data_IF_499828760682
#
_entry.id   IF_499828760682
#
_cell.length_a   1.000
_cell.length_b   1.000
_cell.length_c   1.000
_cell.angle_alpha   90.00
_cell.angle_beta   90.00
_cell.angle_gamma   90.00
#
_symmetry.space_group_name_H-M   'P 1'
#
loop_
_entity.id
_entity.type
_entity.pdbx_description
1 polymer ?
#
# COMPACT_ATOMS: atom_id res chain seq x y z
N UNK A 1 8.40 9.30 5.16
CA UNK A 1 9.30 8.25 5.15
C UNK A 1 9.31 7.43 3.92
N UNK A 2 10.11 7.37 4.10
CA UNK A 2 10.61 6.12 3.12
C UNK A 2 11.03 4.32 3.98
N UNK A 3 10.50 3.63 3.35
CA UNK A 3 10.62 2.42 3.83
C UNK A 3 11.55 1.27 3.54
N UNK A 4 12.61 0.86 3.73
CA UNK A 4 13.20 -0.18 2.89
C UNK A 4 12.55 -1.79 3.72
N UNK A 5 12.30 -2.38 2.53
CA UNK A 5 11.58 -3.69 2.93
C UNK A 5 12.64 -4.95 2.12
N UNK A 6 12.47 -6.03 3.01
CA UNK A 6 12.73 -7.02 2.38
C UNK A 6 12.26 -8.41 2.86
N UNK A 7 12.05 -8.84 0.97
CA UNK A 7 10.91 -9.71 0.85
C UNK A 7 11.63 -11.01 0.49
N UNK A 8 10.49 -11.98 0.52
CA UNK A 8 10.52 -13.34 -0.57
C UNK A 8 9.84 -13.76 -0.98
N UNK A 9 9.31 -13.70 -2.19
CA UNK A 9 8.41 -14.20 -2.83
C UNK A 9 8.72 -15.41 -2.64
N UNK A 10 7.67 -16.85 -3.08
CA UNK A 10 7.71 -18.23 -3.38
C UNK A 10 8.38 -18.74 -4.01
N UNK A 11 9.41 -19.41 -4.38
CA UNK A 11 10.37 -20.03 -5.30
C UNK A 11 11.02 -19.12 -5.92
N UNK A 12 11.50 -17.88 -5.47
CA UNK A 12 11.85 -16.81 -5.49
C UNK A 12 13.09 -16.90 -4.60
N UNK A 13 14.34 -16.57 -4.87
CA UNK A 13 15.48 -15.56 -4.22
C UNK A 13 15.07 -14.09 -3.65
N UNK A 14 15.52 -13.81 -2.32
CA UNK A 14 15.36 -12.72 -1.55
C UNK A 14 15.54 -11.87 -2.09
N UNK A 15 15.01 -10.39 -2.22
CA UNK A 15 15.16 -8.75 -2.84
C UNK A 15 14.78 -7.53 -1.38
N UNK A 16 15.81 -6.57 -1.71
CA UNK A 16 15.04 -5.77 -0.68
C UNK A 16 14.86 -4.43 -1.92
N UNK A 17 13.88 -4.07 -1.67
CA UNK A 17 13.31 -2.74 -2.11
C UNK A 17 12.56 -1.74 -0.99
N UNK A 18 13.53 -0.36 -1.66
CA UNK A 18 12.73 0.73 -1.39
C UNK A 18 11.53 1.34 -1.84
N UNK A 19 10.94 1.76 -0.41
CA UNK A 19 9.37 2.55 -1.37
C UNK A 19 9.66 3.85 -0.46
N UNK A 20 8.83 4.43 -1.57
CA UNK A 20 8.62 5.65 -0.90
C UNK A 20 6.80 6.06 -0.02
N UNK A 21 6.76 6.77 0.80
CA UNK A 21 5.76 7.04 1.62
C UNK A 21 4.36 7.46 0.86
N UNK A 22 3.69 6.56 1.59
CA UNK A 22 1.77 7.01 0.60
C UNK A 22 1.22 7.77 2.00
N UNK A 23 2.11 8.15 3.19
CA UNK A 23 1.02 8.62 4.15
C UNK A 23 1.40 10.10 4.25
N UNK A 24 0.17 10.77 4.09
CA UNK A 24 -0.17 12.45 3.63
C UNK A 24 0.53 13.21 5.05
N UNK A 25 1.20 13.95 4.53
CA UNK A 25 1.93 15.10 5.53
C UNK A 25 0.86 16.36 5.65
N UNK A 26 -0.90 16.08 4.82
CA UNK A 26 -1.26 17.25 4.49
C UNK A 26 -2.89 17.17 4.83
N UNK A 27 -3.83 17.84 5.83
CA UNK A 27 -5.27 17.18 5.92
C UNK A 27 -5.94 16.85 4.15
N UNK A 28 -5.82 17.87 3.91
CA UNK A 28 -6.60 17.49 2.41
C UNK A 28 -6.57 16.17 1.99
N UNK A 29 -5.06 15.71 1.91
CA UNK A 29 -4.56 14.40 1.46
C UNK A 29 -4.83 13.59 2.35
N UNK A 30 -5.17 13.58 3.70
CA UNK A 30 -5.54 12.71 4.75
C UNK A 30 -6.67 11.97 4.63
N UNK A 31 -7.77 13.62 4.62
CA UNK A 31 -8.86 13.00 3.97
C UNK A 31 -8.96 12.27 3.26
N UNK A 32 -8.39 12.59 2.03
CA UNK A 32 -8.29 11.68 0.72
C UNK A 32 -7.73 10.48 0.64
N UNK A 33 -6.91 10.30 1.58
CA UNK A 33 -6.21 8.84 1.72
C UNK A 33 -7.15 8.01 2.70
N UNK A 34 -8.00 8.11 4.07
CA UNK A 34 -8.90 7.66 4.53
C UNK A 34 -10.05 7.22 3.75
N UNK A 35 -9.96 7.61 2.57
CA UNK A 35 -11.14 6.85 1.42
C UNK A 35 -10.23 5.80 1.08
N UNK A 36 -8.89 5.48 1.12
CA UNK A 36 -8.60 4.07 0.65
C UNK A 36 -8.40 2.98 2.31
N UNK A 37 -8.84 3.85 3.23
CA UNK A 37 -8.60 2.39 4.15
C UNK A 37 -9.62 1.28 4.03
N UNK A 38 -9.57 -0.10 4.47
CA UNK A 38 -9.98 -0.84 4.67
C UNK A 38 -10.67 -1.26 6.19
N UNK A 39 -12.06 -1.03 6.53
CA UNK A 39 -12.16 -1.66 7.87
C UNK A 39 -11.62 -3.58 8.38
N UNK A 40 -11.03 -3.75 9.11
CA UNK A 40 -10.61 -4.82 9.48
C UNK A 40 -12.15 -6.13 9.15
N UNK A 41 -12.91 -6.41 8.91
CA UNK A 41 -14.17 -6.99 9.04
C UNK A 41 -14.16 -7.10 7.44
N UNK A 42 -14.42 -6.08 6.56
CA UNK A 42 -13.98 -6.68 5.22
C UNK A 42 -12.88 -7.06 4.96
N UNK A 43 -12.00 -6.82 5.74
CA UNK A 43 -10.15 -7.10 4.74
C UNK A 43 -10.39 -8.48 5.52
N UNK A 44 -11.14 -9.00 6.47
CA UNK A 44 -10.93 -10.22 6.99
C UNK A 44 -12.35 -11.15 5.88
N UNK A 45 -13.01 -10.55 5.19
CA UNK A 45 -14.00 -11.55 4.36
C UNK A 45 -13.10 -11.75 2.72
N UNK A 46 -12.20 -11.00 2.62
CA UNK A 46 -11.18 -11.16 1.69
C UNK A 46 -10.30 -12.45 1.65
N UNK A 47 -10.11 -12.76 2.94
CA UNK A 47 -8.96 -13.85 2.79
C UNK A 47 -9.91 -15.15 3.08
N UNK A 48 -11.15 -15.25 2.65
CA UNK A 48 -12.15 -16.43 2.85
C UNK A 48 -12.80 -16.56 1.13
N UNK A 49 -12.90 -15.96 0.83
CA UNK A 49 -13.40 -15.56 -0.36
C UNK A 49 -11.92 -16.28 -1.76
N UNK A 50 -12.48 -17.12 -2.82
CA UNK A 50 -11.65 -17.70 -3.68
C UNK A 50 -11.15 -16.90 -4.21
N UNK A 51 -9.41 -16.76 -4.50
CA UNK A 51 -9.01 -15.61 -5.42
C UNK A 51 -9.46 -16.12 -6.94
N UNK A 52 -10.13 -15.43 -7.24
CA UNK A 52 -10.87 -15.10 -9.35
C UNK A 52 -9.35 -15.34 -9.62
N UNK A 53 -8.53 -15.84 -10.39
CA UNK A 53 -7.46 -16.15 -11.06
C UNK A 53 -7.77 -15.67 -12.21
N UNK A 54 -9.37 -15.85 -12.87
CA UNK A 54 -9.76 -15.19 -14.21
C UNK A 54 -9.27 -13.45 -14.40
N UNK A 55 -9.66 -12.94 -13.39
CA UNK A 55 -9.89 -11.52 -13.27
C UNK A 55 -8.86 -10.80 -12.09
N UNK A 56 -8.33 -11.46 -11.66
CA UNK A 56 -6.83 -11.46 -10.72
C UNK A 56 -5.65 -11.49 -10.84
N UNK A 57 -6.14 -12.59 -11.81
CA UNK A 57 -4.66 -13.67 -11.82
C UNK A 57 -4.19 -14.73 -10.90
N UNK A 58 -3.16 -15.41 -11.14
CA UNK A 58 -2.24 -16.34 -10.13
C UNK A 58 -2.07 -15.93 -9.00
N UNK A 59 -2.45 -16.19 -7.31
CA UNK A 59 -1.86 -16.05 -6.37
C UNK A 59 -0.70 -16.71 -6.05
N UNK A 60 0.46 -16.06 -5.95
CA UNK A 60 1.23 -16.43 -4.75
C UNK A 60 1.57 -15.94 -3.91
N UNK A 61 1.88 -16.51 -2.75
CA UNK A 61 2.65 -16.17 -1.62
C UNK A 61 3.69 -16.07 -1.20
N UNK A 62 4.23 -15.44 -0.13
CA UNK A 62 5.96 -15.02 0.04
C UNK A 62 5.86 -14.30 1.71
N UNK A 63 7.01 -13.61 1.89
CA UNK A 63 7.25 -13.72 3.52
C UNK A 63 7.87 -12.02 3.38
N UNK A 64 7.87 -11.60 4.54
CA UNK A 64 8.19 -9.61 4.82
C UNK A 64 9.16 -10.37 5.61
N UNK A 65 10.38 -10.53 5.77
CA UNK A 65 12.13 -11.03 6.31
C UNK A 65 11.77 -9.40 7.46
N UNK A 66 12.13 -8.05 6.56
CA UNK A 66 12.45 -7.49 7.34
C UNK A 66 11.53 -5.57 6.75
N UNK A 67 11.18 -4.71 7.49
CA UNK A 67 10.50 -3.79 7.29
C UNK A 67 10.95 -1.90 8.45
N UNK A 68 11.88 -1.53 7.80
CA UNK A 68 12.36 -0.19 8.22
C UNK A 68 11.74 1.04 7.91
N UNK A 69 11.32 1.76 8.48
CA UNK A 69 11.51 3.16 8.02
C UNK A 69 13.05 3.86 8.31
N UNK A 70 13.57 4.32 7.13
CA UNK A 70 14.54 4.52 6.66
C UNK A 70 15.10 6.23 7.11
N UNK A 71 14.35 6.90 7.33
CA UNK A 71 14.40 8.17 8.35
C UNK A 71 14.79 7.93 9.93
N UNK A 72 14.14 7.17 10.24
CA UNK A 72 14.20 7.07 11.76
C UNK A 72 14.97 5.82 12.07
N UNK A 73 15.50 4.90 10.96
CA UNK A 73 15.97 4.11 10.90
C UNK A 73 15.47 2.73 12.29
N UNK A 74 14.12 3.14 12.25
CA UNK A 74 13.10 1.78 13.38
C UNK A 74 12.44 1.14 12.61
N UNK A 75 12.02 -0.23 13.01
CA UNK A 75 11.90 -1.33 12.74
C UNK A 75 10.12 -0.78 12.91
N UNK A 76 9.40 -1.31 11.11
CA UNK A 76 7.57 -0.93 11.52
C UNK A 76 7.10 -1.98 12.52
N UNK A 77 6.68 -1.21 12.97
CA UNK A 77 5.70 -2.14 14.05
C UNK A 77 3.90 -3.04 13.68
N UNK A 78 3.81 -3.99 14.03
CA UNK A 78 2.40 -4.57 13.81
C UNK A 78 2.07 -5.64 12.62
N UNK A 79 1.01 -5.76 12.13
CA UNK A 79 0.55 -6.50 11.44
C UNK A 79 0.95 -6.00 9.81
N UNK A 80 1.81 -6.29 8.89
CA UNK A 80 2.41 -5.50 7.67
C UNK A 80 1.72 -7.15 6.57
N UNK A 81 0.92 -5.90 5.39
CA UNK A 81 1.00 -6.87 4.00
C UNK A 81 1.33 -6.02 2.78
N UNK A 82 2.76 -6.68 2.48
CA UNK A 82 2.60 -6.25 0.68
C UNK A 82 1.88 -6.90 -0.40
N UNK A 83 1.39 -6.17 -1.58
CA UNK A 83 1.15 -6.82 -2.63
C UNK A 83 1.81 -6.18 -3.81
N UNK A 84 2.05 -7.20 -4.73
CA UNK A 84 2.79 -6.85 -6.17
C UNK A 84 2.26 -7.43 -6.70
N UNK A 85 1.34 -6.96 -8.16
CA UNK A 85 0.78 -7.22 -9.25
C UNK A 85 1.96 -6.81 -10.38
N UNK A 86 1.77 -7.67 -11.84
CA UNK A 86 1.69 -7.27 -13.02
C UNK A 86 0.82 -7.43 -14.10
N UNK A 87 1.34 -6.36 -15.14
CA UNK A 87 0.48 -6.49 -16.58
C UNK A 87 0.96 -7.38 -17.63
N UNK A 88 0.48 -8.05 -18.36
CA UNK A 88 0.84 -8.65 -19.40
C UNK A 88 0.90 -7.88 -20.59
N UNK A 89 1.88 -7.08 -21.06
CA UNK A 89 1.62 -6.06 -22.55
C UNK A 89 1.71 -6.98 -23.82
N UNK A 90 1.36 -6.35 -24.64
CA UNK A 90 0.90 -7.13 -26.33
C UNK A 90 2.00 -7.69 -26.71
N UNK A 91 3.30 -7.64 -26.15
CA UNK A 91 4.48 -8.61 -26.77
C UNK A 91 4.65 -10.16 -25.97
N UNK A 92 3.46 -9.57 -24.92
CA UNK A 92 3.86 -11.14 -24.23
C UNK A 92 4.70 -10.88 -22.58
N UNK A 93 4.88 -9.69 -22.50
CA UNK A 93 6.19 -9.68 -21.89
C UNK A 93 5.46 -8.64 -20.28
N UNK A 94 5.80 -9.10 -19.40
CA UNK A 94 5.52 -9.12 -18.15
C UNK A 94 5.75 -7.98 -16.91
N UNK A 95 5.49 -6.95 -17.31
CA UNK A 95 5.35 -5.11 -16.33
C UNK A 95 5.39 -5.33 -15.11
N UNK A 96 5.84 -5.02 -13.99
CA UNK A 96 5.52 -5.06 -12.68
C UNK A 96 4.77 -3.97 -12.63
N UNK A 97 3.91 -4.23 -11.39
CA UNK A 97 3.06 -2.75 -11.34
C UNK A 97 4.00 -2.61 -9.69
N UNK A 98 3.04 -0.81 -9.10
CA UNK A 98 3.70 -0.75 -7.65
C UNK A 98 3.72 -2.08 -7.17
N UNK A 99 4.66 -2.24 -5.93
CA UNK A 99 4.65 -2.79 -4.52
C UNK A 99 4.04 -1.88 -3.95
N UNK A 100 2.48 -2.20 -3.34
CA UNK A 100 1.75 -1.37 -2.24
C UNK A 100 2.36 -2.40 -0.85
N UNK A 101 2.52 -1.64 0.42
CA UNK A 101 2.98 -1.84 1.32
C UNK A 101 1.21 -1.86 2.89
N UNK A 102 0.73 -2.39 3.10
CA UNK A 102 -0.56 -1.73 3.88
C UNK A 102 -0.20 -2.26 5.27
N UNK A 103 -0.27 -1.62 6.71
CA UNK A 103 -0.05 -1.78 7.73
C UNK A 103 -1.90 -1.79 8.32
N UNK A 104 -1.56 -2.70 9.87
CA UNK A 104 -2.93 -2.23 10.19
C UNK A 104 -2.34 -1.03 11.24
N UNK A 105 -3.29 0.48 10.80
CA UNK A 105 -2.68 1.53 10.56
C UNK A 105 -2.76 2.06 12.39
N UNK A 106 -3.84 1.26 13.71
CA UNK A 106 -3.38 2.21 14.81
C UNK A 106 -2.23 1.37 15.53
N UNK A 107 -1.54 0.45 14.77
CA UNK A 107 -0.38 -0.30 15.16
C UNK A 107 0.65 0.01 14.66
N UNK A 108 0.71 0.49 13.80
CA UNK A 108 2.05 1.16 12.72
C UNK A 108 2.05 2.88 12.65
N UNK A 109 1.12 2.96 12.69
CA UNK A 109 1.57 5.07 13.26
C UNK A 109 0.55 5.72 14.20
N UNK A 110 0.78 6.30 15.37
CA UNK A 110 0.26 7.18 16.24
C UNK A 110 -0.21 8.53 15.82
N UNK A 111 -0.80 8.93 16.73
CA UNK A 111 -1.20 10.16 16.30
C UNK A 111 -0.33 11.48 16.83
N UNK A 112 0.97 11.21 17.64
CA UNK A 112 1.96 11.97 17.33
C UNK A 112 3.18 12.22 16.31
N UNK A 113 2.67 10.81 15.63
CA UNK A 113 3.51 11.02 14.13
C UNK A 113 2.65 11.89 13.35
N UNK A 114 1.54 12.66 13.43
CA UNK A 114 0.90 13.10 12.30
C UNK A 114 1.18 14.39 13.12
N UNK A 115 0.79 15.13 14.12
CA UNK A 115 0.91 15.92 15.00
C UNK A 115 2.34 16.78 14.78
N UNK A 116 3.10 15.83 15.17
CA UNK A 116 4.70 16.27 15.04
C UNK A 116 5.14 16.59 12.94
N UNK A 117 4.34 15.77 12.39
CA UNK A 117 4.56 16.41 11.00
C UNK A 117 3.56 17.27 10.00
N UNK A 118 2.05 17.38 10.93
CA UNK A 118 1.12 18.23 10.12
C UNK A 118 0.98 19.40 11.04
N UNK A 119 1.46 20.75 10.74
CA UNK A 119 0.84 22.00 11.67
C UNK A 119 -1.01 21.85 11.73
N UNK A 120 -1.12 20.97 12.42
CA UNK A 120 -2.66 20.91 12.73
C UNK A 120 -3.17 21.67 13.46
N UNK A 121 -4.40 22.32 13.27
CA UNK A 121 -5.26 22.98 14.10
C UNK A 121 -6.16 22.42 14.64
N UNK A 122 -6.48 22.81 16.19
CA UNK A 122 -7.52 21.96 17.26
C UNK A 122 -8.82 21.06 17.02
N UNK A 123 -9.20 21.32 16.01
CA UNK A 123 -10.19 20.43 15.08
C UNK A 123 -9.85 19.53 14.41
N UNK A 124 -9.04 19.69 13.76
CA UNK A 124 -8.26 18.80 12.44
C UNK A 124 -7.34 18.05 13.43
N UNK A 125 -6.53 18.35 14.46
CA UNK A 125 -6.47 16.99 15.64
C UNK A 125 -6.89 16.04 16.31
N UNK A 126 -8.51 16.50 16.75
CA UNK A 126 -9.50 15.59 16.77
C UNK A 126 -10.16 14.91 15.81
N UNK A 127 -9.83 14.97 14.72
CA UNK A 127 -10.32 14.58 13.26
C UNK A 127 -9.46 13.35 12.94
N UNK A 128 -8.29 13.78 13.38
CA UNK A 128 -6.77 12.57 13.12
C UNK A 128 -7.14 11.58 13.80
N UNK A 129 -7.08 12.30 14.84
CA UNK A 129 -6.94 11.38 16.20
C UNK A 129 -8.50 10.88 16.32
N UNK A 130 -9.50 10.89 16.22
CA UNK A 130 -10.42 10.38 15.77
C UNK A 130 -10.59 9.24 14.75
N UNK A 131 -9.86 9.51 13.95
CA UNK A 131 -10.00 8.39 12.57
C UNK A 131 -8.97 7.31 12.82
N UNK A 132 -7.56 7.83 13.90
CA UNK A 132 -6.86 6.71 14.11
C UNK A 132 -7.08 5.85 15.12
N UNK A 133 -8.39 6.10 15.76
CA UNK A 133 -8.92 5.07 16.78
C UNK A 133 -9.35 3.84 16.26
N UNK A 134 -9.86 4.22 14.69
CA UNK A 134 -10.50 2.73 13.87
C UNK A 134 -9.67 1.57 13.70
N UNK A 135 -10.04 0.38 13.58
CA UNK A 135 -9.26 -0.69 13.49
C UNK A 135 -9.24 -1.00 11.62
N UNK A 136 -8.27 -0.38 10.65
CA UNK A 136 -8.20 -0.33 9.68
C UNK A 136 -6.93 -1.00 9.20
N UNK A 137 -6.59 -1.16 7.45
CA UNK A 137 -5.85 -1.55 7.04
C UNK A 137 -5.66 -0.45 5.98
N UNK A 138 -4.49 0.19 5.93
CA UNK A 138 -4.31 1.83 5.28
C UNK A 138 -2.81 1.43 4.10
N UNK A 139 -2.57 1.88 3.29
CA UNK A 139 -1.38 1.70 2.26
C UNK A 139 -0.53 2.51 3.05
N UNK A 140 0.33 2.35 3.46
CA UNK A 140 1.45 3.30 4.15
C UNK A 140 2.85 3.37 3.53
N UNK A 141 3.36 2.85 2.01
CA UNK A 141 4.46 2.90 1.62
C UNK A 141 4.38 2.08 0.32
N UNK A 142 4.89 2.68 -1.04
CA UNK A 142 4.83 2.19 -1.98
C UNK A 142 6.22 2.17 -3.08
N UNK A 143 6.34 1.43 -3.76
CA UNK A 143 7.55 1.60 -4.75
C UNK A 143 7.12 1.36 -5.69
N UNK A 144 7.03 2.69 -7.14
CA UNK A 144 6.76 2.13 -8.20
C UNK A 144 8.41 1.39 -9.36
N UNK A 145 8.27 0.68 -9.68
CA UNK A 145 9.38 -0.09 -10.51
C UNK A 145 9.83 0.41 -11.50
N UNK A 146 9.28 1.79 -12.16
CA UNK A 146 9.38 2.19 -13.15
C UNK A 146 10.57 3.41 -12.80
N UNK A 147 11.66 4.23 -13.72
CA UNK A 147 11.45 5.56 -13.43
C UNK A 147 10.55 6.09 -14.22
N UNK A 148 9.92 6.63 -13.44
CA UNK A 148 9.26 7.94 -13.68
C UNK A 148 10.38 9.33 -13.96
N UNK A 149 10.35 9.37 -15.38
CA UNK A 149 11.13 10.60 -16.03
C UNK A 149 11.14 11.52 -15.28
N UNK A 150 12.38 11.86 -14.63
CA UNK A 150 12.79 12.94 -13.55
C UNK A 150 12.36 14.36 -13.70
N UNK A 151 11.45 14.45 -15.03
CA UNK A 151 11.41 16.05 -15.22
C UNK A 151 9.73 15.65 -13.93
N UNK A 152 8.69 14.81 -13.89
CA UNK A 152 8.10 14.78 -12.97
C UNK A 152 8.02 13.89 -11.79
N UNK A 153 8.01 14.92 -10.68
CA UNK A 153 8.77 14.37 -9.13
C UNK A 153 6.92 14.15 -9.33
N UNK A 154 7.20 12.29 -8.95
CA UNK A 154 6.10 11.88 -8.11
C UNK A 154 5.72 12.25 -7.06
N UNK A 155 4.46 13.15 -7.22
CA UNK A 155 3.74 13.89 -6.35
C UNK A 155 3.09 12.79 -4.78
N UNK A 156 3.22 12.80 -3.94
CA UNK A 156 2.63 11.91 -2.97
C UNK A 156 1.34 11.78 -3.42
N UNK A 157 0.78 13.04 -4.16
CA UNK A 157 -0.73 13.16 -4.30
C UNK A 157 -1.02 11.52 -5.34
N UNK A 158 -0.11 11.68 -6.50
CA UNK A 158 -0.30 11.05 -7.88
C UNK A 158 -0.25 9.65 -7.50
N UNK A 159 1.07 9.03 -6.83
CA UNK A 159 1.57 7.70 -5.97
C UNK A 159 0.03 7.27 -4.91
N UNK A 160 -0.04 7.98 -4.05
CA UNK A 160 -1.62 8.10 -3.42
C UNK A 160 -2.74 7.67 -4.49
N UNK A 161 -3.50 8.36 -5.28
CA UNK A 161 -4.48 8.21 -6.30
C UNK A 161 -4.26 6.85 -6.94
N UNK A 162 -3.27 6.74 -7.47
CA UNK A 162 -2.67 5.35 -8.02
C UNK A 162 -2.71 4.23 -7.48
N UNK A 163 -2.17 4.30 -5.86
CA UNK A 163 -2.19 2.94 -4.84
C UNK A 163 -3.61 2.92 -4.13
N UNK A 164 -4.78 3.85 -3.63
CA UNK A 164 -6.29 3.85 -3.95
C UNK A 164 -6.31 3.48 -5.07
N UNK A 165 -6.53 3.48 -6.20
CA UNK A 165 -7.17 2.73 -7.38
C UNK A 165 -6.78 1.42 -7.37
N UNK A 166 -5.63 1.20 -7.30
CA UNK A 166 -5.21 -0.49 -7.60
C UNK A 166 -5.69 -0.46 -6.04
N UNK A 167 -5.56 -0.55 -5.15
CA UNK A 167 -6.33 -1.19 -3.79
C UNK A 167 -7.76 -1.83 -4.26
N UNK A 168 -8.63 -0.89 -4.40
CA UNK A 168 -9.95 -0.71 -5.13
C UNK A 168 -10.10 -1.42 -5.79
N UNK A 169 -9.60 -1.45 -6.90
CA UNK A 169 -9.80 -3.04 -7.69
C UNK A 169 -9.30 -4.27 -7.56
N UNK A 170 -8.44 -4.08 -5.94
CA UNK A 170 -7.83 -5.68 -6.08
C UNK A 170 -9.09 -5.83 -4.68
N UNK A 171 -9.77 -5.12 -4.05
CA UNK A 171 -10.63 -5.23 -2.89
C UNK A 171 -11.99 -5.57 -3.42
N UNK A 172 -12.09 -4.82 -4.58
CA UNK A 172 -13.55 -5.05 -5.00
C UNK A 172 -13.41 -6.23 -6.18
N UNK A 173 -11.98 -6.61 -6.26
CA UNK A 173 -12.34 -7.48 -7.65
C UNK A 173 -12.55 -7.86 -8.71
N UNK A 174 -12.64 -6.14 -9.05
CA UNK A 174 -12.94 -5.81 -10.18
C UNK A 174 -12.01 -4.43 -10.63
N UNK A 175 -10.71 -4.83 -11.52
CA UNK A 175 -9.93 -3.58 -12.14
C UNK A 175 -10.51 -2.67 -13.12
N UNK A 176 -11.69 -3.69 -13.72
CA UNK A 176 -12.58 -2.71 -14.94
C UNK A 176 -13.11 -1.65 -14.13
N UNK A 177 -14.17 -2.11 -13.03
CA UNK A 177 -15.04 -0.69 -12.15
C UNK A 177 -14.02 0.61 -11.72
N UNK A 178 -12.71 0.49 -12.06
CA UNK A 178 -11.86 1.57 -11.57
C UNK A 178 -10.88 2.00 -12.81
N UNK A 179 -11.07 2.03 -14.41
CA UNK A 179 -10.55 1.89 -15.51
C UNK A 179 -9.21 0.97 -15.88
N UNK A 180 -8.86 -0.10 -14.58
CA UNK A 180 -7.20 -0.60 -14.88
C UNK A 180 -7.32 -1.56 -15.67
N UNK A 181 -6.54 -1.68 -16.43
CA UNK A 181 -6.42 -2.63 -16.85
C UNK A 181 -6.22 -4.23 -16.22
N UNK A 182 -6.56 -5.24 -16.77
CA UNK A 182 -6.90 -6.71 -15.98
C UNK A 182 -5.04 -7.23 -15.99
N UNK A 183 -4.73 -7.02 -14.52
CA UNK A 183 -3.21 -7.28 -14.11
C UNK A 183 -3.05 -9.09 -13.39
N UNK A 184 -1.74 -9.34 -13.25
CA UNK A 184 -2.12 -10.76 -12.86
C UNK A 184 -1.27 -10.52 -11.26
N UNK A 185 -2.19 -10.79 -10.31
CA UNK A 185 -1.62 -10.04 -9.05
C UNK A 185 -1.51 -11.25 -8.27
N UNK A 186 0.54 -11.78 -8.33
CA UNK A 186 0.89 -12.40 -7.66
C UNK A 186 1.93 -12.91 -6.31
N UNK A 187 1.92 -11.27 -5.83
CA UNK A 187 2.76 -11.90 -4.39
C UNK A 187 1.88 -10.77 -3.38
N UNK A 188 1.32 -11.93 -2.48
CA UNK A 188 0.83 -11.72 -0.92
C UNK A 188 1.82 -11.95 0.09
N UNK A 189 2.38 -10.87 0.28
CA UNK A 189 3.90 -11.08 1.44
C UNK A 189 2.95 -10.84 2.53
N UNK A 190 3.16 -11.54 3.50
CA UNK A 190 2.65 -11.44 4.59
C UNK A 190 4.20 -11.52 6.07
N UNK A 191 3.95 -10.69 6.97
CA UNK A 191 4.88 -10.66 8.30
C UNK A 191 5.14 -11.68 8.88
#
# INVERSE_FOLDING_TARGET
>A
MKTRLFIEPRGKAREQVQLESSVPLDIELFRKWMTSWVPMKEFKKWNKENWNERSLGELRLGKIFEAVNVEHSIPLKGELIAYRSYVVDNTGAKKKLPLILIARLKKALDFNYFKEQMNLEPEQEKEVRDALKEDVWAPISVYQPQVVDRKYVVDTADVLAQAIQYLKALFGRDPESVDLPRFIETEILKN
#
